data_IF_054039965127
#
_entry.id   IF_054039965127
#
_cell.length_a   1.000
_cell.length_b   1.000
_cell.length_c   1.000
_cell.angle_alpha   90.00
_cell.angle_beta   90.00
_cell.angle_gamma   90.00
#
_symmetry.space_group_name_H-M   'P 1'
#
loop_
_entity.id
_entity.type
_entity.pdbx_description
1 polymer ?
#
# COMPACT_ATOMS: atom_id res chain seq x y z
N UNK A 1 -0.63 10.47 -21.16
CA UNK A 1 -1.48 11.06 -20.41
C UNK A 1 -0.60 12.60 -19.59
N UNK A 2 -1.06 13.80 -19.55
CA UNK A 2 -0.71 14.75 -19.32
C UNK A 2 -0.75 14.87 -17.25
N UNK A 3 -0.27 15.20 -16.89
CA UNK A 3 0.03 15.02 -15.30
C UNK A 3 0.31 16.55 -14.85
N UNK A 4 -0.39 16.77 -14.19
CA UNK A 4 -0.03 17.99 -13.19
C UNK A 4 -0.14 18.32 -12.26
N UNK A 5 1.29 18.99 -11.51
CA UNK A 5 0.75 19.16 -9.94
C UNK A 5 0.73 20.49 -9.50
N UNK A 6 -0.15 20.46 -7.93
CA UNK A 6 -0.07 21.68 -7.75
C UNK A 6 0.03 21.38 -6.06
N UNK A 7 0.70 22.26 -5.42
CA UNK A 7 1.24 22.46 -3.78
C UNK A 7 0.02 23.02 -3.30
N UNK A 8 -1.61 23.51 -3.58
CA UNK A 8 -2.12 23.60 -3.45
C UNK A 8 -3.55 23.75 -3.91
N UNK A 9 -4.89 23.51 -3.52
CA UNK A 9 -6.35 23.29 -3.97
C UNK A 9 -6.68 24.56 -4.44
N UNK A 10 -6.28 26.09 -3.95
CA UNK A 10 -6.69 26.68 -4.37
C UNK A 10 -5.93 27.18 -6.14
N UNK A 11 -4.56 26.74 -6.06
CA UNK A 11 -4.09 26.94 -7.30
C UNK A 11 -4.58 25.48 -8.66
N UNK A 12 -4.84 24.28 -8.16
CA UNK A 12 -5.81 23.84 -8.97
C UNK A 12 -7.36 24.23 -9.07
N UNK A 13 -8.03 24.92 -8.48
CA UNK A 13 -9.39 25.26 -8.57
C UNK A 13 -9.00 26.78 -10.02
N UNK A 14 -7.99 27.53 -9.56
CA UNK A 14 -7.39 28.67 -10.40
C UNK A 14 -6.97 28.10 -12.02
N UNK A 15 -6.66 27.23 -11.84
CA UNK A 15 -5.66 27.09 -13.19
C UNK A 15 -6.90 26.28 -14.09
N UNK A 16 -7.57 25.21 -13.40
CA UNK A 16 -9.06 24.30 -13.80
C UNK A 16 -9.69 25.45 -14.70
N UNK A 17 -10.14 26.52 -14.23
CA UNK A 17 -11.17 27.83 -14.17
C UNK A 17 -10.34 28.38 -15.55
N UNK A 18 -9.39 29.07 -15.28
CA UNK A 18 -8.20 30.01 -16.26
C UNK A 18 -8.13 29.04 -17.50
N UNK A 19 -7.90 27.66 -17.49
CA UNK A 19 -7.20 27.09 -18.74
C UNK A 19 -8.57 25.87 -19.22
N UNK A 20 -9.73 26.11 -18.41
CA UNK A 20 -10.79 25.38 -19.00
C UNK A 20 -10.66 23.82 -18.76
N UNK A 21 -9.17 23.57 -18.09
CA UNK A 21 -9.19 21.55 -17.91
C UNK A 21 -10.17 20.81 -17.35
N UNK A 22 -10.17 19.42 -17.65
CA UNK A 22 -10.92 18.98 -17.66
C UNK A 22 -10.67 17.44 -17.67
N UNK A 23 -10.05 17.72 -16.05
CA UNK A 23 -9.25 15.86 -15.71
C UNK A 23 -10.66 14.93 -15.46
N UNK A 24 -9.68 13.83 -15.85
CA UNK A 24 -10.39 12.60 -15.76
C UNK A 24 -10.30 12.27 -14.05
N UNK A 25 -8.92 12.63 -13.49
CA UNK A 25 -8.90 12.22 -12.30
C UNK A 25 -7.63 13.28 -11.59
N UNK A 26 -8.38 13.38 -10.49
CA UNK A 26 -7.51 14.14 -9.33
C UNK A 26 -7.19 13.31 -8.24
N UNK A 27 -6.14 13.57 -7.89
CA UNK A 27 -5.57 12.81 -6.53
C UNK A 27 -4.56 13.97 -5.52
N UNK A 28 -5.39 14.07 -4.86
CA UNK A 28 -5.37 14.58 -3.04
C UNK A 28 -4.56 14.36 -2.60
N UNK A 29 -3.31 14.77 -1.88
CA UNK A 29 -2.71 14.28 -0.86
C UNK A 29 -3.29 15.32 0.33
N UNK A 30 -3.70 14.66 1.37
CA UNK A 30 -3.94 14.80 2.78
C UNK A 30 -3.91 14.83 3.94
N UNK A 31 -2.67 15.26 4.68
CA UNK A 31 -2.28 14.98 5.70
C UNK A 31 -2.96 15.49 6.92
N UNK A 32 -3.77 16.02 6.79
CA UNK A 32 -4.85 16.09 8.61
C UNK A 32 -5.91 16.43 7.97
N UNK A 33 -7.16 15.81 9.11
CA UNK A 33 -8.13 16.20 8.80
C UNK A 33 -9.04 17.70 8.91
N UNK A 34 -10.02 17.80 7.59
CA UNK A 34 -9.49 19.11 7.62
C UNK A 34 -9.42 20.15 6.83
N UNK A 35 -7.77 19.38 5.94
CA UNK A 35 -7.09 20.40 5.59
C UNK A 35 -7.83 21.35 4.26
N UNK A 36 -9.18 20.42 3.72
CA UNK A 36 -9.29 21.53 2.72
C UNK A 36 -10.35 21.60 3.36
N UNK A 37 -10.59 23.31 2.76
CA UNK A 37 -12.14 23.78 3.34
C UNK A 37 -13.31 23.79 2.66
N UNK A 38 -14.85 23.67 3.04
CA UNK A 38 -15.84 22.80 2.68
C UNK A 38 -16.05 24.08 1.21
N UNK A 39 -15.59 25.36 1.16
CA UNK A 39 -15.84 26.15 0.18
C UNK A 39 -14.96 25.80 -0.77
N UNK A 40 -13.33 25.21 -0.61
CA UNK A 40 -12.88 24.63 -1.81
C UNK A 40 -12.94 23.55 -2.38
N UNK A 41 -13.76 22.56 -1.69
CA UNK A 41 -14.18 21.46 -2.21
C UNK A 41 -15.28 21.72 -3.28
N UNK A 42 -16.10 22.38 -2.52
CA UNK A 42 -17.39 22.84 -3.02
C UNK A 42 -17.01 23.37 -5.03
N UNK A 43 -16.03 24.68 -4.92
CA UNK A 43 -15.67 25.09 -5.66
C UNK A 43 -15.28 24.01 -6.66
N UNK A 44 -14.08 23.22 -6.21
CA UNK A 44 -13.55 21.91 -7.47
C UNK A 44 -14.94 21.13 -7.58
N UNK A 45 -16.14 20.88 -6.89
CA UNK A 45 -16.58 19.66 -7.43
C UNK A 45 -17.88 20.44 -8.74
N UNK A 46 -17.79 22.04 -8.29
CA UNK A 46 -18.92 22.42 -9.45
C UNK A 46 -17.83 22.50 -10.95
N UNK A 47 -16.60 22.72 -10.36
CA UNK A 47 -15.60 22.81 -11.53
C UNK A 47 -15.56 21.46 -12.36
N UNK A 48 -15.20 20.16 -11.70
CA UNK A 48 -15.24 19.01 -12.05
C UNK A 48 -16.03 17.74 -12.00
N UNK A 49 -17.38 18.29 -12.04
CA UNK A 49 -18.56 17.43 -12.01
C UNK A 49 -18.67 15.62 -12.49
N UNK A 50 -17.42 15.99 -13.50
CA UNK A 50 -17.33 14.70 -14.16
C UNK A 50 -15.62 13.72 -13.43
N UNK A 51 -14.96 14.31 -12.76
CA UNK A 51 -13.83 14.15 -12.50
C UNK A 51 -13.64 12.77 -11.51
N UNK A 52 -13.07 11.91 -11.86
CA UNK A 52 -12.86 11.19 -10.54
C UNK A 52 -11.62 11.27 -9.48
N UNK A 53 -12.34 11.72 -8.16
CA UNK A 53 -11.95 11.83 -6.98
C UNK A 53 -10.68 10.72 -6.33
N UNK A 54 -9.47 10.67 -6.25
CA UNK A 54 -8.44 9.77 -5.65
C UNK A 54 -7.99 11.34 -4.25
N UNK A 55 -8.16 10.64 -2.73
CA UNK A 55 -7.26 11.00 -1.82
C UNK A 55 -6.55 10.35 -1.54
N UNK A 56 -5.55 10.27 -1.11
CA UNK A 56 -4.48 9.38 -0.26
C UNK A 56 -4.20 10.80 0.96
N UNK A 57 -4.16 9.77 1.61
CA UNK A 57 -4.46 9.93 3.44
C UNK A 57 -3.32 10.03 4.12
N UNK A 58 -3.01 10.85 5.05
CA UNK A 58 -1.81 10.63 5.57
C UNK A 58 -2.55 10.15 7.09
N UNK A 59 -1.40 9.63 7.82
CA UNK A 59 -1.55 8.59 9.18
C UNK A 59 -2.95 9.27 10.18
N UNK A 60 -2.59 10.97 9.66
CA UNK A 60 -3.64 11.28 10.85
C UNK A 60 -5.05 11.79 10.72
N UNK A 61 -5.72 10.87 9.11
CA UNK A 61 -6.76 10.83 8.58
C UNK A 61 -7.47 9.67 8.44
N UNK A 62 -6.71 8.60 9.06
CA UNK A 62 -7.55 7.71 9.19
C UNK A 62 -8.98 7.12 10.23
N UNK A 63 -8.82 8.17 11.15
CA UNK A 63 -10.00 8.07 11.67
C UNK A 63 -11.24 8.89 10.87
N UNK A 64 -10.75 10.15 10.14
CA UNK A 64 -11.80 10.91 9.59
C UNK A 64 -13.19 10.92 9.17
N UNK A 65 -13.00 9.58 8.17
CA UNK A 65 -14.47 8.32 8.27
C UNK A 65 -15.36 8.30 9.05
N UNK A 66 -14.42 7.81 10.44
CA UNK A 66 -15.55 7.57 11.71
C UNK A 66 -15.99 8.84 12.63
N UNK A 67 -15.19 10.09 12.30
CA UNK A 67 -15.15 10.48 13.48
C UNK A 67 -15.22 12.65 12.66
N UNK A 68 -14.81 12.61 11.94
CA UNK A 68 -14.54 14.14 11.09
C UNK A 68 -15.79 14.24 9.82
N UNK A 69 -15.00 14.93 8.85
CA UNK A 69 -15.96 15.25 7.88
C UNK A 69 -15.54 14.93 6.74
N UNK A 70 -15.40 13.91 5.95
CA UNK A 70 -14.81 12.94 5.49
C UNK A 70 -15.42 13.79 3.77
N UNK A 71 -14.23 13.81 2.43
CA UNK A 71 -14.67 14.23 1.67
C UNK A 71 -15.79 13.16 0.68
N UNK A 72 -17.17 13.01 0.27
CA UNK A 72 -18.32 12.60 -0.22
C UNK A 72 -17.46 12.04 -1.72
N UNK A 73 -18.11 10.81 -2.01
CA UNK A 73 -17.55 10.29 -3.29
C UNK A 73 -15.96 10.38 -3.76
N UNK A 74 -15.31 10.23 -3.12
CA UNK A 74 -14.07 9.92 -3.17
C UNK A 74 -13.32 8.64 -2.88
N UNK A 75 -12.46 8.02 -3.57
CA UNK A 75 -11.67 7.25 -3.53
C UNK A 75 -10.45 7.62 -2.44
N UNK A 76 -9.99 6.23 -1.52
CA UNK A 76 -9.35 7.15 -0.26
C UNK A 76 -8.56 5.45 0.08
N UNK A 77 -6.92 5.94 -0.05
CA UNK A 77 -6.05 5.19 -0.11
C UNK A 77 -5.13 5.70 1.24
N UNK A 78 -4.52 5.15 2.13
CA UNK A 78 -3.81 5.44 2.60
C UNK A 78 -2.14 6.04 2.44
N UNK A 79 -1.50 6.88 2.67
CA UNK A 79 -0.67 7.18 2.04
C UNK A 79 0.70 5.97 1.85
N UNK A 80 0.59 4.94 2.90
CA UNK A 80 1.69 3.82 3.03
C UNK A 80 0.74 3.01 1.37
N UNK A 81 -0.47 2.63 1.28
CA UNK A 81 -0.98 1.62 0.17
C UNK A 81 -0.41 2.31 -1.08
N UNK A 82 -0.57 4.06 -1.18
CA UNK A 82 -0.14 4.84 -2.51
C UNK A 82 1.06 4.31 -2.79
N UNK A 83 1.92 4.40 -1.61
CA UNK A 83 3.46 4.10 -2.02
C UNK A 83 3.89 2.87 -2.69
N UNK A 84 3.14 1.84 -2.92
CA UNK A 84 3.04 0.93 -3.14
C UNK A 84 2.33 0.67 -4.87
N UNK A 85 1.49 1.49 -5.13
CA UNK A 85 0.08 1.08 -5.61
C UNK A 85 0.38 1.90 -6.57
N UNK A 86 0.92 3.22 -6.47
CA UNK A 86 1.11 4.96 -6.94
C UNK A 86 1.43 3.91 -8.82
N UNK A 87 2.51 3.35 -8.44
CA UNK A 87 2.50 2.63 -10.54
C UNK A 87 1.95 2.30 -11.28
N UNK A 88 1.13 1.18 -10.19
CA UNK A 88 0.69 0.70 -11.08
C UNK A 88 -0.87 1.16 -11.31
N UNK A 89 -1.39 2.23 -10.33
CA UNK A 89 -2.52 2.87 -10.45
C UNK A 89 -2.30 3.90 -12.16
N UNK A 90 -0.98 4.92 -11.90
CA UNK A 90 -0.86 5.42 -12.79
C UNK A 90 -0.94 4.60 -14.97
N UNK A 91 0.14 3.96 -14.81
CA UNK A 91 -0.60 2.59 -15.80
C UNK A 91 -1.98 2.07 -15.68
N UNK A 92 -2.51 1.93 -14.98
CA UNK A 92 -3.79 1.41 -15.17
C UNK A 92 -4.87 2.82 -15.58
N UNK A 93 -4.70 4.01 -15.29
CA UNK A 93 -4.99 5.28 -15.80
C UNK A 93 -4.85 5.40 -17.26
N UNK A 94 -3.23 4.78 -18.06
CA UNK A 94 -3.21 4.74 -19.19
C UNK A 94 -4.21 3.83 -20.02
N UNK A 95 -4.78 2.78 -19.17
CA UNK A 95 -5.35 1.62 -19.78
C UNK A 95 -6.76 2.03 -20.16
N UNK A 96 -7.36 1.73 -21.25
CA UNK A 96 -8.79 2.03 -21.40
C UNK A 96 -9.42 1.34 -21.38
N UNK A 97 -9.16 -0.07 -20.66
CA UNK A 97 -9.69 -1.20 -20.48
C UNK A 97 -9.59 -0.82 -18.98
N UNK A 98 -9.13 -0.44 -18.49
CA UNK A 98 -9.43 -0.53 -16.85
C UNK A 98 -10.56 -0.11 -16.17
N UNK A 99 -10.95 -1.17 -15.70
CA UNK A 99 -12.08 -1.88 -14.57
C UNK A 99 -12.88 -0.22 -13.83
N UNK A 100 -11.55 0.03 -13.09
CA UNK A 100 -12.30 1.57 -12.72
C UNK A 100 -12.65 2.49 -13.68
N UNK A 101 -12.09 3.17 -14.88
CA UNK A 101 -12.50 3.63 -15.84
C UNK A 101 -14.41 3.26 -16.30
N UNK A 102 -15.02 2.07 -15.98
CA UNK A 102 -16.12 1.59 -15.77
C UNK A 102 -17.27 2.29 -14.94
N UNK A 103 -16.68 2.09 -13.67
CA UNK A 103 -17.16 2.88 -12.56
C UNK A 103 -18.28 4.32 -12.53
N UNK A 104 -19.27 4.27 -12.14
CA UNK A 104 -19.59 5.73 -12.25
C UNK A 104 -18.88 7.01 -10.98
N UNK A 105 -19.41 7.75 -10.79
CA UNK A 105 -18.71 8.62 -10.45
C UNK A 105 -19.49 8.70 -8.97
N UNK A 106 -20.39 8.08 -8.85
CA UNK A 106 -21.12 7.92 -7.35
C UNK A 106 -20.67 6.66 -6.86
N UNK A 107 -20.11 5.83 -7.64
CA UNK A 107 -19.60 4.43 -7.39
C UNK A 107 -19.03 4.37 -5.82
N UNK A 108 -19.85 3.60 -4.75
CA UNK A 108 -19.70 3.29 -3.30
C UNK A 108 -18.35 2.78 -3.36
N UNK A 109 -17.49 2.72 -2.12
CA UNK A 109 -15.99 2.54 -1.54
C UNK A 109 -16.20 0.66 -1.69
N UNK A 110 -17.12 -0.02 -1.70
CA UNK A 110 -17.74 -1.30 -1.69
C UNK A 110 -17.91 -1.55 -3.24
N UNK A 111 -18.05 -0.86 -3.94
CA UNK A 111 -18.48 -1.07 -5.56
C UNK A 111 -16.86 -0.65 -6.21
N UNK A 112 -16.08 0.23 -5.42
CA UNK A 112 -14.91 0.32 -5.80
C UNK A 112 -13.47 -0.90 -6.00
N UNK A 113 -13.70 -1.14 -4.45
CA UNK A 113 -12.73 -2.66 -3.70
C UNK A 113 -13.67 -4.18 -4.83
N UNK A 114 -14.98 -4.23 -5.04
CA UNK A 114 -14.96 -5.23 -5.96
C UNK A 114 -14.49 -4.79 -7.22
N UNK A 115 -14.72 -3.60 -8.05
CA UNK A 115 -14.25 -3.35 -9.19
C UNK A 115 -12.31 -3.64 -9.23
N UNK A 116 -11.52 -3.15 -8.02
CA UNK A 116 -10.30 -3.50 -7.54
C UNK A 116 -9.70 -5.07 -7.73
N UNK A 117 -10.96 -5.49 -7.19
CA UNK A 117 -10.85 -7.16 -6.62
C UNK A 117 -11.10 -7.71 -8.21
N UNK A 118 -11.28 -7.38 -9.31
CA UNK A 118 -11.11 -7.84 -10.83
C UNK A 118 -10.39 -7.49 -11.59
N UNK A 119 -9.45 -6.66 -10.83
CA UNK A 119 -7.59 -6.75 -11.72
C UNK A 119 -7.41 -7.80 -11.05
N UNK A 120 -6.68 -8.55 -12.44
CA UNK A 120 -5.84 -9.55 -12.24
C UNK A 120 -4.92 -9.44 -11.43
N UNK A 121 -4.75 -9.87 -10.03
CA UNK A 121 -3.70 -10.25 -9.17
C UNK A 121 -2.45 -10.31 -9.37
N UNK A 122 -2.02 -9.26 -9.47
CA UNK A 122 -0.28 -9.19 -9.54
C UNK A 122 0.04 -10.80 -9.45
N UNK A 123 0.59 -11.27 -10.74
CA UNK A 123 0.81 -12.59 -10.35
C UNK A 123 2.42 -12.37 -9.78
N UNK A 124 2.26 -12.97 -8.73
CA UNK A 124 3.61 -13.13 -7.63
C UNK A 124 4.22 -13.26 -8.47
N UNK A 125 5.82 -13.42 -8.59
CA UNK A 125 6.73 -13.27 -8.95
C UNK A 125 7.13 -15.14 -9.50
N UNK A 126 6.58 -15.92 -10.19
CA UNK A 126 7.08 -16.79 -11.21
C UNK A 126 8.32 -17.31 -11.40
N UNK A 127 9.53 -17.48 -10.33
CA UNK A 127 10.36 -18.37 -10.91
C UNK A 127 10.68 -19.82 -11.26
N UNK A 128 11.47 -20.35 -11.45
CA UNK A 128 11.75 -21.65 -11.56
C UNK A 128 11.55 -22.41 -10.49
N UNK A 129 11.89 -21.53 -9.86
CA UNK A 129 11.78 -22.45 -8.21
C UNK A 129 10.68 -21.53 -6.78
N UNK A 130 9.85 -22.63 -6.65
CA UNK A 130 8.46 -22.23 -5.63
C UNK A 130 9.00 -20.79 -4.62
N UNK A 131 7.80 -19.86 -4.30
CA UNK A 131 8.58 -18.85 -3.17
C UNK A 131 8.14 -19.69 -2.15
N UNK A 132 9.07 -19.04 -1.22
CA UNK A 132 8.73 -19.29 0.33
C UNK A 132 8.82 -18.57 0.73
N UNK A 133 8.03 -17.92 1.69
CA UNK A 133 7.70 -16.80 2.55
C UNK A 133 7.61 -17.19 4.12
N UNK A 134 8.60 -16.25 4.83
CA UNK A 134 8.36 -16.34 6.57
C UNK A 134 7.02 -15.67 6.45
N UNK A 135 6.58 -16.04 7.89
CA UNK A 135 5.27 -15.21 8.51
C UNK A 135 5.63 -14.65 9.57
N UNK A 136 6.28 -13.81 10.34
CA UNK A 136 6.58 -13.67 11.98
C UNK A 136 5.60 -12.96 12.51
N UNK A 137 5.45 -13.60 13.99
CA UNK A 137 4.83 -12.30 15.04
C UNK A 137 4.85 -13.09 16.05
N UNK A 138 4.11 -12.83 16.97
CA UNK A 138 4.29 -12.60 18.47
C UNK A 138 3.39 -14.28 18.96
N UNK A 139 2.26 -14.07 18.12
CA UNK A 139 1.30 -15.23 18.21
C UNK A 139 0.79 -15.71 16.71
N UNK A 140 1.50 -16.53 16.78
CA UNK A 140 1.13 -17.72 15.33
C UNK A 140 0.08 -17.97 15.05
N UNK A 141 -0.51 -18.05 15.94
CA UNK A 141 -1.96 -18.70 15.52
C UNK A 141 -3.16 -17.73 15.00
N UNK A 142 -2.50 -16.02 15.07
CA UNK A 142 -3.29 -15.35 14.67
C UNK A 142 -2.42 -14.86 13.18
N UNK A 143 -1.63 -15.47 12.54
CA UNK A 143 -1.06 -15.60 11.65
C UNK A 143 -1.29 -16.59 10.23
N UNK A 144 -2.17 -17.75 10.99
CA UNK A 144 -3.13 -18.92 10.38
C UNK A 144 -3.46 -18.29 9.05
N UNK A 145 -4.35 -17.02 9.51
CA UNK A 145 -4.99 -16.70 7.72
C UNK A 145 -4.19 -16.12 7.14
N UNK A 146 -2.90 -15.84 7.04
CA UNK A 146 -2.12 -15.00 6.45
C UNK A 146 -1.30 -16.43 5.60
N UNK A 147 -1.19 -17.39 5.81
CA UNK A 147 -0.95 -18.79 5.85
C UNK A 147 -1.79 -19.37 4.76
N UNK A 148 -3.31 -19.49 5.66
CA UNK A 148 -3.70 -20.18 4.54
C UNK A 148 -4.64 -19.35 3.08
N UNK A 149 -4.01 -17.88 3.49
CA UNK A 149 -4.07 -17.43 1.93
C UNK A 149 -3.32 -17.81 1.23
N UNK A 150 -2.14 -17.31 1.42
CA UNK A 150 -0.67 -17.75 0.55
C UNK A 150 -0.52 -19.48 -0.17
N UNK A 151 -1.30 -19.97 0.91
CA UNK A 151 -1.32 -21.76 0.48
C UNK A 151 -2.15 -21.84 -0.99
N UNK A 152 -3.45 -21.14 -0.86
CA UNK A 152 -4.11 -20.86 -2.14
C UNK A 152 -3.46 -20.56 -3.14
N UNK A 153 -1.86 -19.91 -3.35
CA UNK A 153 -1.48 -20.08 -4.16
C UNK A 153 -0.45 -20.80 -4.43
N UNK A 154 -0.26 -21.77 -3.69
CA UNK A 154 0.85 -22.70 -3.73
C UNK A 154 2.27 -21.94 -3.45
N UNK A 155 2.20 -21.06 -2.07
CA UNK A 155 2.94 -20.55 -1.72
C UNK A 155 3.59 -21.33 -0.50
N UNK A 156 4.98 -21.75 0.06
CA UNK A 156 5.15 -22.18 0.62
C UNK A 156 5.68 -21.27 2.27
N UNK A 157 4.74 -21.58 3.38
CA UNK A 157 4.90 -20.55 4.21
C UNK A 157 5.73 -20.89 5.72
N UNK A 158 6.04 -20.61 5.79
CA UNK A 158 6.58 -20.75 7.22
C UNK A 158 6.36 -19.93 8.52
N UNK A 159 5.55 -20.60 9.13
CA UNK A 159 5.19 -19.55 10.37
C UNK A 159 6.32 -19.61 11.54
N UNK A 160 6.59 -17.99 12.14
CA UNK A 160 7.34 -18.23 13.47
C UNK A 160 7.47 -17.12 14.46
N UNK A 161 7.77 -17.26 15.84
CA UNK A 161 7.67 -15.98 16.76
C UNK A 161 9.14 -15.45 16.44
N UNK A 162 9.38 -14.10 16.56
CA UNK A 162 10.35 -13.44 16.77
C UNK A 162 11.55 -14.16 17.23
N UNK A 163 11.86 -14.52 18.24
CA UNK A 163 12.84 -15.09 18.89
C UNK A 163 13.26 -16.66 17.73
N UNK A 164 12.24 -17.23 17.17
CA UNK A 164 12.65 -18.42 16.86
C UNK A 164 13.40 -18.41 15.20
N UNK A 165 12.93 -17.08 14.84
CA UNK A 165 13.29 -16.52 13.67
C UNK A 165 14.74 -15.97 13.62
N UNK A 166 14.79 -15.46 14.93
CA UNK A 166 16.34 -15.04 15.17
C UNK A 166 17.16 -16.41 15.64
N UNK A 167 16.67 -17.20 16.19
CA UNK A 167 17.59 -18.18 16.30
C UNK A 167 17.63 -19.38 15.57
N UNK A 168 16.85 -19.47 14.33
CA UNK A 168 16.86 -20.62 13.26
C UNK A 168 16.32 -20.20 12.17
N UNK A 169 17.09 -18.65 11.36
CA UNK A 169 16.33 -18.59 10.47
C UNK A 169 16.54 -19.54 9.01
N UNK A 170 15.16 -19.43 8.27
CA UNK A 170 15.79 -20.09 6.99
C UNK A 170 15.46 -19.13 6.15
N UNK A 171 16.34 -20.33 5.05
CA UNK A 171 16.23 -18.82 3.79
C UNK A 171 15.05 -18.96 2.79
N UNK A 172 14.73 -17.95 3.10
CA UNK A 172 13.24 -17.29 2.14
C UNK A 172 13.59 -16.36 1.11
N UNK A 173 12.27 -15.83 0.27
CA UNK A 173 12.60 -15.29 -1.10
C UNK A 173 11.81 -13.88 0.13
N UNK A 174 10.73 -14.51 0.84
CA UNK A 174 10.18 -12.54 1.27
C UNK A 174 9.77 -13.13 2.54
N UNK A 175 9.69 -11.76 3.65
CA UNK A 175 9.27 -12.38 5.11
C UNK A 175 8.09 -11.28 5.09
N UNK A 176 6.96 -11.76 6.24
CA UNK A 176 6.10 -10.73 6.60
C UNK A 176 5.84 -10.77 8.07
N UNK A 177 6.14 -9.05 8.82
CA UNK A 177 6.68 -8.83 9.77
C UNK A 177 5.06 -8.54 10.51
N UNK A 178 4.73 -8.89 11.88
CA UNK A 178 3.38 -8.57 12.36
C UNK A 178 3.64 -7.71 13.34
N UNK A 179 3.82 -6.10 13.14
CA UNK A 179 4.58 -5.69 14.06
C UNK A 179 3.22 -4.96 14.99
N UNK A 180 3.66 -5.00 16.37
CA UNK A 180 2.28 -4.49 17.47
C UNK A 180 2.63 -3.46 17.79
N UNK A 181 3.69 -2.86 18.38
CA UNK A 181 3.25 -1.39 19.22
C UNK A 181 4.70 -0.62 18.36
N UNK A 182 5.64 -1.17 17.33
CA UNK A 182 6.59 -0.33 17.02
C UNK A 182 7.73 0.29 18.29
N UNK A 183 7.57 -0.16 19.50
CA UNK A 183 8.21 -0.08 20.33
C UNK A 183 9.92 -0.30 19.83
N UNK A 184 10.85 0.46 20.95
CA UNK A 184 12.20 0.26 20.45
C UNK A 184 13.11 -1.11 20.25
N UNK A 185 12.08 -1.95 21.36
CA UNK A 185 12.97 -3.19 20.65
C UNK A 185 12.26 -3.92 20.20
N UNK A 186 10.91 -3.57 19.72
CA UNK A 186 10.49 -4.56 18.66
C UNK A 186 11.20 -3.86 17.41
N UNK A 187 11.50 -3.09 17.42
CA UNK A 187 12.18 -2.24 16.48
C UNK A 187 13.63 -2.43 16.02
N UNK A 188 14.32 -2.73 17.11
CA UNK A 188 15.46 -3.29 16.83
C UNK A 188 15.38 -5.41 16.78
N UNK A 189 14.30 -6.13 17.30
CA UNK A 189 14.44 -7.04 16.58
C UNK A 189 13.79 -7.07 14.83
N UNK A 190 13.34 -6.53 15.11
CA UNK A 190 12.65 -6.52 13.23
C UNK A 190 13.82 -6.09 12.34
N UNK A 191 15.05 -4.80 12.75
CA UNK A 191 16.37 -4.84 12.38
C UNK A 191 17.21 -6.11 12.17
N UNK A 192 17.21 -6.86 13.38
CA UNK A 192 18.33 -7.74 13.57
C UNK A 192 17.78 -9.02 12.57
N UNK A 193 16.63 -9.13 12.56
CA UNK A 193 16.15 -10.15 11.80
C UNK A 193 16.58 -9.67 10.13
N UNK A 194 16.18 -8.52 9.52
CA UNK A 194 16.45 -7.74 8.49
C UNK A 194 17.63 -8.38 8.00
N UNK A 195 19.17 -8.14 8.88
CA UNK A 195 20.35 -7.90 8.64
C UNK A 195 20.45 -9.73 8.67
N UNK A 196 19.96 -10.53 10.12
CA UNK A 196 20.00 -11.93 9.13
C UNK A 196 19.48 -12.68 7.91
N UNK A 197 18.51 -11.88 7.58
CA UNK A 197 18.21 -12.43 6.43
C UNK A 197 18.78 -12.19 5.25
N UNK A 198 19.31 -11.06 5.15
CA UNK A 198 20.35 -10.59 4.28
C UNK A 198 21.97 -11.66 3.83
N UNK A 199 21.89 -11.59 5.46
CA UNK A 199 23.53 -12.85 5.08
C UNK A 199 22.88 -14.16 4.87
N UNK A 200 21.81 -14.67 5.26
CA UNK A 200 21.36 -15.88 4.97
C UNK A 200 21.43 -16.22 3.55
N UNK A 201 21.46 -14.94 2.67
CA UNK A 201 20.72 -14.97 1.09
C UNK A 201 21.80 -14.13 0.52
N UNK A 202 21.85 -14.65 -0.62
CA UNK A 202 23.36 -13.71 -1.17
C UNK A 202 22.08 -12.34 -2.17
N UNK A 203 20.83 -12.87 -2.27
CA UNK A 203 19.57 -12.24 -3.01
C UNK A 203 19.44 -11.12 -2.04
N UNK A 204 19.51 -11.35 -1.05
CA UNK A 204 18.22 -10.53 -0.02
C UNK A 204 17.29 -11.36 0.25
N UNK A 205 16.33 -10.81 1.21
CA UNK A 205 15.17 -11.16 1.40
C UNK A 205 14.01 -10.11 1.38
N UNK A 206 12.73 -10.03 0.63
CA UNK A 206 12.29 -8.58 0.76
C UNK A 206 11.20 -8.68 2.19
N UNK A 207 10.76 -7.64 2.66
CA UNK A 207 10.36 -7.48 3.94
C UNK A 207 8.88 -6.59 3.49
N UNK A 208 7.58 -7.08 4.46
CA UNK A 208 6.53 -6.87 4.23
C UNK A 208 5.94 -6.90 5.83
N UNK A 209 6.21 -5.01 6.47
CA UNK A 209 5.83 -5.10 8.27
C UNK A 209 4.12 -4.82 7.70
N UNK A 210 3.86 -5.11 8.40
CA UNK A 210 2.37 -4.69 9.23
C UNK A 210 2.52 -3.91 10.14
N UNK A 211 1.75 -3.10 10.31
CA UNK A 211 1.77 -2.23 11.67
C UNK A 211 0.43 -1.66 11.69
N UNK A 212 -0.10 -1.36 12.89
CA UNK A 212 -1.12 -0.31 13.27
C UNK A 212 -0.35 0.99 13.17
N UNK A 213 -1.20 1.95 12.58
CA UNK A 213 -0.71 3.48 12.77
C UNK A 213 0.64 3.69 12.40
N UNK A 214 1.52 3.24 11.29
CA UNK A 214 2.87 3.41 11.05
C UNK A 214 3.27 4.67 10.81
N UNK A 215 3.90 4.98 11.45
CA UNK A 215 5.00 6.42 11.87
C UNK A 215 5.98 5.79 10.86
N UNK A 216 6.40 7.05 9.99
CA UNK A 216 7.64 7.02 9.02
C UNK A 216 8.78 7.08 9.73
N UNK A 217 8.40 7.68 10.73
CA UNK A 217 9.79 7.61 11.63
C UNK A 217 10.29 6.71 12.66
N UNK A 218 8.92 5.79 13.12
CA UNK A 218 9.30 4.88 13.64
C UNK A 218 10.48 3.74 13.05
N UNK A 219 9.85 3.58 11.97
CA UNK A 219 10.63 3.00 10.54
C UNK A 219 11.74 3.73 9.90
N UNK A 220 12.73 4.49 10.41
CA UNK A 220 13.64 5.17 9.64
C UNK A 220 14.51 4.37 9.24
N UNK A 221 15.08 3.24 10.03
CA UNK A 221 15.75 2.10 9.01
C UNK A 221 15.68 1.85 8.03
N UNK A 222 14.34 1.44 7.67
CA UNK A 222 13.79 1.03 6.66
C UNK A 222 14.18 1.60 5.26
N UNK A 223 14.68 3.14 5.45
CA UNK A 223 15.93 3.81 4.64
C UNK A 223 16.43 3.77 3.63
N UNK A 224 17.50 2.48 4.40
CA UNK A 224 18.75 1.80 4.17
C UNK A 224 18.18 0.53 2.91
N UNK A 225 16.82 0.27 3.27
CA UNK A 225 16.60 -0.96 2.36
C UNK A 225 15.47 -0.92 1.15
N UNK A 226 15.80 -1.09 -0.01
CA UNK A 226 14.72 -0.83 -0.87
C UNK A 226 13.79 -1.84 -1.26
N UNK A 227 14.10 -3.47 -0.51
CA UNK A 227 12.74 -4.21 -0.28
C UNK A 227 11.95 -4.38 0.88
N UNK A 228 11.87 -3.06 1.48
CA UNK A 228 11.00 -3.09 2.68
C UNK A 228 9.29 -2.01 2.17
N UNK A 229 8.94 -3.20 2.26
CA UNK A 229 7.46 -2.15 2.25
C UNK A 229 6.46 -2.42 3.40
N UNK A 230 5.75 -0.95 4.05
CA UNK A 230 4.93 -1.26 5.37
C UNK A 230 3.61 -1.21 5.08
N UNK A 231 2.84 -1.73 5.10
CA UNK A 231 1.27 -1.76 5.42
C UNK A 231 0.85 -1.52 6.73
N UNK A 232 -0.39 -0.68 6.58
CA UNK A 232 -1.30 -0.48 8.00
C UNK A 232 -2.41 -1.62 8.00
N UNK A 233 -2.63 -1.84 9.39
CA UNK A 233 -3.37 -2.44 9.71
C UNK A 233 -4.78 -1.87 9.77
N UNK A 234 -6.05 -2.37 9.74
CA UNK A 234 -6.11 -3.61 9.43
C UNK A 234 -5.81 -3.67 7.14
N UNK A 235 -5.03 -4.91 7.22
CA UNK A 235 -4.46 -5.29 5.81
C UNK A 235 -5.35 -6.09 4.91
N UNK A 236 -6.13 -5.30 4.00
CA UNK A 236 -6.39 -6.37 3.20
C UNK A 236 -5.90 -7.49 2.08
N UNK A 237 -6.19 -8.05 1.63
CA UNK A 237 -4.97 -9.42 0.89
C UNK A 237 -4.68 -8.94 -0.11
N UNK A 238 -5.38 -7.75 -1.01
CA UNK A 238 -4.48 -7.34 -1.80
C UNK A 238 -3.64 -6.40 -1.55
N UNK A 239 -3.85 -5.63 -0.93
CA UNK A 239 -2.56 -4.45 -0.74
C UNK A 239 -1.63 -5.32 0.09
N UNK A 240 -1.07 -7.13 0.91
CA UNK A 240 -0.61 -7.69 1.24
C UNK A 240 -0.16 -8.48 0.34
N UNK A 241 -0.86 -8.62 -1.04
CA UNK A 241 -0.06 -9.15 -2.50
C UNK A 241 1.06 -8.01 -2.80
N UNK A 242 0.42 -7.03 -3.02
CA UNK A 242 1.25 -5.67 -3.81
C UNK A 242 2.38 -5.29 -3.01
N UNK A 243 2.09 -5.41 -1.48
CA UNK A 243 3.32 -5.15 -0.96
C UNK A 243 4.57 -6.68 -0.82
N UNK A 244 4.25 -7.10 -0.94
CA UNK A 244 5.07 -8.60 -1.49
C UNK A 244 5.56 -8.69 -2.57
N UNK A 245 4.77 -8.40 -3.81
CA UNK A 245 5.36 -7.92 -4.89
C UNK A 245 6.35 -7.04 -4.75
N UNK A 246 5.63 -5.72 -4.52
CA UNK A 246 7.27 -4.38 -4.23
C UNK A 246 8.51 -5.27 -3.58
N UNK A 247 8.11 -5.91 -2.62
CA UNK A 247 9.78 -6.27 -1.78
C UNK A 247 10.35 -7.35 -2.40
N UNK A 248 9.62 -7.79 -3.02
CA UNK A 248 10.10 -8.84 -4.74
C UNK A 248 10.49 -8.16 -5.94
N UNK A 249 10.45 -6.88 -5.86
CA UNK A 249 10.88 -6.65 -7.54
C UNK A 249 12.03 -7.10 -7.78
N UNK A 250 12.99 -6.39 -6.87
CA UNK A 250 14.44 -7.29 -7.61
C UNK A 250 14.76 -8.46 -7.57
N UNK A 251 13.89 -9.14 -7.05
CA UNK A 251 14.32 -10.53 -7.33
C UNK A 251 13.13 -11.01 -8.94
N UNK A 252 12.42 -10.27 -8.93
CA UNK A 252 12.35 -10.60 -10.81
C UNK A 252 12.98 -10.05 -11.62
N UNK A 253 13.89 -8.69 -11.52
CA UNK A 253 15.03 -8.34 -12.44
C UNK A 253 15.90 -8.75 -12.82
N UNK A 254 15.94 -9.76 -11.63
CA UNK A 254 17.64 -10.79 -11.75
C UNK A 254 17.50 -11.82 -13.09
N UNK A 255 16.09 -12.10 -13.14
CA UNK A 255 16.05 -13.38 -13.91
C UNK A 255 15.48 -12.88 -15.20
N UNK A 256 15.51 -11.78 -15.87
CA UNK A 256 15.18 -11.57 -17.45
C UNK A 256 16.75 -10.73 -17.46
#
# INVERSE_FOLDING_TARGET
MVVYIFPTLRKVVTTIRSRQLFPDWLVLFQDRPGQFSQDERYALHRLTPLTRWLVVSGPWCESEPRTGTPLPGVLRLSWSQWRVVANDFLRLLQDKTNPLSGLPITASEEEFQSARSQFPFPALPQGQEPLDIAVIGEFPEELMWIKRLFEQWSVAVWIATPEEALAHWRPVKAAIYDVRGANTDELRRIEQLIIRSYRASPRGCGWVLLAGFPICEDFEFTKYWSQICILPKPTQHWDLLVGLRHALADWANTIA
#
